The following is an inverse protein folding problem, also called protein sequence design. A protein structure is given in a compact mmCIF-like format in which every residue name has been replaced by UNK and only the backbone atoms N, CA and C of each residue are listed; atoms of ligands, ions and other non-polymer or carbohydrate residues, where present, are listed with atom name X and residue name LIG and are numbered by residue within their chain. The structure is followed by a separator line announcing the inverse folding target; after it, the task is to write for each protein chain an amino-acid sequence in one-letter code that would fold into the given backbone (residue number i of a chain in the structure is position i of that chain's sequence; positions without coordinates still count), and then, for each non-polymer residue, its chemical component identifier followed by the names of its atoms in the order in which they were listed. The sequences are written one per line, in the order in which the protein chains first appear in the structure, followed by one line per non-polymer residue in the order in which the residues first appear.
data_IF_379170023438
#
_entry.id   IF_379170023438
#
_cell.length_a   1.000
_cell.length_b   1.000
_cell.length_c   1.000
_cell.angle_alpha   90.00
_cell.angle_beta   90.00
_cell.angle_gamma   90.00
#
_symmetry.space_group_name_H-M   'P 1'
#
loop_
_entity.id
_entity.type
_entity.pdbx_description
1 polymer ?
#
# COMPACT_ATOMS: atom_id res chain seq x y z
N UNK A 1 -9.20 7.15 -10.10
CA UNK A 1 -9.03 5.51 -9.64
C UNK A 1 -7.52 5.68 -9.62
N UNK A 2 -6.68 5.77 -8.67
CA UNK A 2 -5.62 5.95 -7.70
C UNK A 2 -5.01 4.65 -8.08
N UNK A 3 -3.34 4.18 -8.58
CA UNK A 3 -2.94 3.05 -8.17
C UNK A 3 -1.54 3.46 -7.81
N UNK A 4 -1.35 2.49 -6.46
CA UNK A 4 0.10 2.30 -5.71
C UNK A 4 0.31 1.44 -6.17
N UNK A 5 2.04 1.22 -6.92
CA UNK A 5 2.72 -0.03 -6.84
C UNK A 5 3.73 -0.33 -6.19
N UNK A 6 3.84 -1.47 -5.11
CA UNK A 6 4.29 -1.79 -4.19
C UNK A 6 5.85 -1.80 -4.66
N UNK A 7 7.00 -1.46 -4.49
CA UNK A 7 8.18 -1.31 -4.37
C UNK A 7 8.83 -2.28 -3.05
N UNK A 8 8.28 -2.19 -2.25
CA UNK A 8 9.00 -3.09 -1.09
C UNK A 8 8.23 -2.57 0.18
N UNK A 9 8.53 -3.47 1.36
CA UNK A 9 7.44 -4.05 2.56
C UNK A 9 8.24 -4.12 3.80
N UNK A 10 8.42 -3.33 4.79
CA UNK A 10 9.27 -2.88 5.90
C UNK A 10 8.45 -3.72 6.93
N UNK A 11 8.58 -4.70 7.99
CA UNK A 11 7.69 -5.07 9.19
C UNK A 11 8.77 -4.50 9.62
N UNK A 12 8.03 -3.31 10.58
CA UNK A 12 8.91 -2.46 11.68
C UNK A 12 8.37 -3.10 13.16
N UNK A 13 9.08 -3.16 14.34
CA UNK A 13 8.75 -3.31 15.59
C UNK A 13 7.66 -2.77 16.36
N UNK A 14 7.37 -1.32 16.03
CA UNK A 14 6.46 -0.27 16.72
C UNK A 14 5.25 -0.57 16.43
N UNK A 15 4.80 -1.24 15.35
CA UNK A 15 3.21 -1.81 14.66
C UNK A 15 2.94 -2.55 14.43
N UNK A 16 1.64 -3.42 14.14
CA UNK A 16 0.95 -4.30 13.52
C UNK A 16 1.61 -4.95 11.92
N UNK A 17 1.08 -3.42 11.65
CA UNK A 17 0.80 -3.82 9.70
C UNK A 17 2.35 -2.95 9.22
N UNK A 18 2.83 -3.61 8.59
CA UNK A 18 4.18 -3.29 8.10
C UNK A 18 3.88 -1.90 7.09
N UNK A 19 4.79 -1.38 7.04
CA UNK A 19 5.00 -0.04 6.07
C UNK A 19 5.01 -0.66 4.78
N UNK A 20 4.52 -0.47 4.03
CA UNK A 20 4.44 -0.53 2.89
C UNK A 20 5.19 0.62 1.46
N UNK A 21 6.15 0.61 0.58
CA UNK A 21 6.89 1.71 -0.07
C UNK A 21 6.51 1.23 -1.05
N UNK A 22 6.63 2.85 -2.06
CA UNK A 22 5.85 2.62 -3.35
C UNK A 22 5.93 3.81 -4.39
N UNK A 23 5.45 4.06 -5.54
CA UNK A 23 4.96 4.91 -6.40
C UNK A 23 3.44 4.90 -6.74
N UNK A 24 2.83 6.29 -6.94
CA UNK A 24 1.74 6.98 -6.76
C UNK A 24 1.58 7.80 -7.82
N UNK A 25 0.88 7.82 -9.33
CA UNK A 25 0.49 9.07 -9.79
C UNK A 25 -0.77 9.85 -9.17
N UNK A 26 -1.25 9.14 -8.44
CA UNK A 26 -2.73 9.53 -8.15
C UNK A 26 -2.71 9.93 -5.95
N UNK A 27 -3.96 10.27 -6.03
CA UNK A 27 -4.27 10.80 -4.26
C UNK A 27 -4.62 9.37 -3.45
N UNK A 28 -3.77 9.74 -2.72
CA UNK A 28 -4.65 8.14 -1.39
C UNK A 28 -5.24 9.30 -0.51
N UNK A 29 -6.50 8.93 0.49
CA UNK A 29 -6.77 9.16 1.54
C UNK A 29 -6.79 8.39 2.54
N UNK A 30 -6.76 8.10 3.76
CA UNK A 30 -6.99 7.68 5.14
C UNK A 30 -8.07 7.01 5.20
N UNK A 31 -8.57 5.75 5.08
CA UNK A 31 -10.43 5.34 4.94
C UNK A 31 -10.39 4.90 3.83
N UNK A 32 -9.76 5.30 2.47
CA UNK A 32 -10.40 4.94 1.26
C UNK A 32 -10.05 3.29 1.32
N UNK A 33 -10.69 2.58 0.55
CA UNK A 33 -11.16 0.93 0.14
C UNK A 33 -10.24 1.40 -0.91
N UNK A 34 -10.11 -0.15 -0.98
CA UNK A 34 -8.96 -0.34 -1.68
C UNK A 34 -8.53 -2.10 -1.89
N UNK A 35 -8.47 -2.44 -3.36
CA UNK A 35 -8.07 -3.51 -3.89
C UNK A 35 -6.50 -3.83 -3.95
N UNK A 36 -5.75 -4.65 -3.38
CA UNK A 36 -4.17 -5.28 -3.81
C UNK A 36 -5.00 -6.04 -5.13
N UNK A 37 -3.95 -6.16 -6.53
CA UNK A 37 -3.86 -7.18 -7.00
C UNK A 37 -2.79 -7.65 -7.38
N UNK A 38 -2.56 -8.86 -7.28
CA UNK A 38 -1.75 -9.82 -7.31
C UNK A 38 -1.59 -10.23 -8.66
N UNK A 39 -0.02 -10.40 -9.08
CA UNK A 39 0.30 -11.20 -10.27
C UNK A 39 -0.65 -12.13 -11.06
N UNK A 40 -0.88 -12.84 -10.10
CA UNK A 40 -1.89 -14.08 -10.35
C UNK A 40 -3.33 -14.13 -10.52
N UNK A 41 -3.78 -12.80 -10.64
CA UNK A 41 -5.13 -12.19 -11.06
C UNK A 41 -5.83 -12.28 -9.68
N UNK A 42 -5.15 -12.50 -8.54
CA UNK A 42 -6.05 -12.70 -7.07
C UNK A 42 -6.19 -11.44 -6.88
N UNK A 43 -7.44 -11.42 -6.46
CA UNK A 43 -7.88 -9.75 -5.87
C UNK A 43 -8.18 -10.05 -3.96
N UNK A 44 -7.67 -9.32 -3.65
CA UNK A 44 -7.71 -8.66 -1.94
C UNK A 44 -8.27 -7.67 -1.25
N UNK A 45 -9.33 -7.52 -0.68
CA UNK A 45 -9.70 -5.91 -0.46
C UNK A 45 -9.91 -5.39 1.21
N UNK A 46 -9.46 -3.90 1.64
CA UNK A 46 -9.18 -3.50 2.43
C UNK A 46 -9.27 -2.00 2.38
N UNK A 47 -8.28 -1.37 3.44
CA UNK A 47 -8.67 -0.09 3.90
C UNK A 47 -7.13 0.73 3.95
N UNK A 48 -7.03 1.60 3.33
CA UNK A 48 -5.83 2.64 3.64
C UNK A 48 -6.03 3.53 5.08
N UNK A 49 -4.84 2.51 5.79
CA UNK A 49 -4.87 2.86 7.66
C UNK A 49 -4.13 4.33 7.81
N UNK A 50 -3.60 4.28 7.38
CA UNK A 50 -2.07 5.56 7.57
C UNK A 50 -1.04 5.68 6.28
N UNK A 51 -0.64 6.96 6.23
CA UNK A 51 0.18 7.57 5.36
C UNK A 51 1.26 7.99 6.20
N UNK A 52 2.18 7.71 6.10
CA UNK A 52 3.78 7.77 6.24
C UNK A 52 4.54 8.96 5.19
N UNK A 53 4.32 10.12 5.19
CA UNK A 53 4.92 10.92 3.94
C UNK A 53 6.35 11.33 4.95
N UNK A 54 7.26 10.17 4.70
CA UNK A 54 8.26 10.61 3.74
C UNK A 54 8.62 11.04 3.26
N UNK A 55 8.88 12.44 2.40
CA UNK A 55 9.13 12.63 1.16
C UNK A 55 10.94 12.04 0.94
N UNK A 56 10.90 10.95 0.12
CA UNK A 56 11.80 10.47 -0.33
C UNK A 56 12.32 11.52 -1.36
N UNK A 57 13.53 11.78 -1.77
CA UNK A 57 13.93 13.00 -2.82
C UNK A 57 13.38 12.16 -4.09
N UNK A 58 13.22 11.04 -4.31
CA UNK A 58 13.01 9.84 -5.10
C UNK A 58 11.35 9.95 -5.35
N UNK A 59 10.39 10.54 -4.83
CA UNK A 59 8.89 10.87 -5.09
C UNK A 59 8.15 9.26 -4.98
N UNK A 60 8.95 8.51 -3.55
CA UNK A 60 8.25 6.90 -2.90
C UNK A 60 7.05 7.54 -1.83
N UNK A 61 6.21 6.80 -1.99
CA UNK A 61 5.50 7.09 -0.63
C UNK A 61 5.06 5.51 0.14
N UNK A 62 5.07 5.72 1.30
CA UNK A 62 4.80 5.25 2.06
C UNK A 62 3.36 5.19 3.23
N UNK A 63 3.21 3.80 2.97
CA UNK A 63 1.49 3.32 3.21
C UNK A 63 1.59 2.33 4.21
N UNK A 64 -0.08 2.69 4.78
CA UNK A 64 0.29 1.52 5.61
C UNK A 64 -1.58 1.53 5.80
N UNK A 65 -1.58 -0.38 5.46
CA UNK A 65 -2.77 -0.90 4.57
C UNK A 65 -3.71 -1.67 5.94
N UNK A 66 -4.66 -2.13 5.72
CA UNK A 66 -5.18 -3.03 6.47
C UNK A 66 -4.83 -4.23 6.65
N UNK A 67 -4.83 -5.17 7.67
CA UNK A 67 -4.24 -6.62 7.74
C UNK A 67 -4.62 -7.12 6.81
N UNK A 68 -6.19 -6.94 6.21
CA UNK A 68 -6.30 -7.90 5.33
C UNK A 68 -5.35 -8.11 3.84
N UNK A 69 -4.74 -6.40 3.26
CA UNK A 69 -4.15 -6.20 2.87
C UNK A 69 -2.88 -6.76 3.01
N UNK A 70 -2.05 -6.19 3.87
CA UNK A 70 -1.01 -6.64 4.95
C UNK A 70 -0.13 -8.04 4.85
N UNK A 71 -1.03 -8.98 5.00
CA UNK A 71 -0.96 -10.07 5.04
C UNK A 71 -0.97 -10.91 3.59
N UNK A 72 -1.15 -10.01 2.62
CA UNK A 72 -0.62 -10.63 1.48
C UNK A 72 0.14 -10.09 0.36
N UNK A 73 0.39 -8.45 0.79
CA UNK A 73 1.32 -8.03 -0.29
C UNK A 73 2.42 -7.97 0.03
N UNK A 74 2.75 -7.88 -1.78
CA UNK A 74 4.61 -8.60 -1.93
C UNK A 74 5.01 -7.80 -3.05
N UNK A 75 6.52 -7.03 -3.11
CA UNK A 75 6.82 -6.35 -3.80
C UNK A 75 6.46 -6.65 -5.30
N UNK A 76 5.77 -5.66 -6.46
CA UNK A 76 5.33 -5.71 -7.60
C UNK A 76 3.74 -5.63 -7.30
N UNK A 77 3.07 -6.03 -6.36
CA UNK A 77 1.73 -5.92 -6.60
C UNK A 77 1.18 -4.87 -6.09
N UNK A 78 0.04 -4.16 -6.77
CA UNK A 78 -0.74 -3.20 -7.08
C UNK A 78 -1.58 -2.65 -6.15
N UNK A 79 -1.80 -1.75 -5.51
CA UNK A 79 -3.02 -1.33 -4.77
C UNK A 79 -3.71 -0.47 -5.46
N UNK A 80 -5.09 -0.15 -5.15
CA UNK A 80 -5.81 0.89 -6.34
C UNK A 80 -7.19 1.16 -5.36
N UNK A 81 -7.21 2.32 -5.26
CA UNK A 81 -9.04 2.76 -4.55
C UNK A 81 -9.95 2.17 -5.28
N UNK A 82 -11.01 2.22 -5.06
CA UNK A 82 -12.22 1.83 -5.71
C UNK A 82 -13.07 2.83 -5.50
#
# INVERSE_FOLDING_TARGET
MSEFRIDDVFQVSFRPNPIMVGRTDDVFAVGDQVELLKDDGSIVRGVLEGIEIHRSPSGQYSFVFSREISEHAEPGDIVRTI
#
